data_IF_271169189537
#
_entry.id   IF_271169189537
#
_cell.length_a   1.000
_cell.length_b   1.000
_cell.length_c   1.000
_cell.angle_alpha   90.00
_cell.angle_beta   90.00
_cell.angle_gamma   90.00
#
_symmetry.space_group_name_H-M   'P 1'
#
loop_
_entity.id
_entity.type
_entity.pdbx_description
1 polymer ?
#
# COMPACT_ATOMS: atom_id res chain seq x y z
N UNK A 1 -12.40 -6.40 2.07
CA UNK A 1 -11.84 -5.31 1.25
C UNK A 1 -12.77 -4.07 1.20
N UNK A 2 -13.69 -4.50 -0.31
CA UNK A 2 -14.68 -3.74 -0.55
C UNK A 2 -15.91 -3.05 0.29
N UNK A 3 -16.76 -3.76 0.92
CA UNK A 3 -17.64 -3.22 1.48
C UNK A 3 -17.38 -1.83 2.49
N UNK A 4 -16.31 -1.71 3.16
CA UNK A 4 -16.38 -0.57 4.26
C UNK A 4 -15.64 0.88 3.59
N UNK A 5 -14.95 0.57 2.55
CA UNK A 5 -14.90 1.74 1.65
C UNK A 5 -16.17 2.24 0.73
N UNK A 6 -17.12 1.62 0.44
CA UNK A 6 -18.58 1.51 -0.47
C UNK A 6 -18.98 2.82 1.10
N UNK A 7 -19.15 1.88 2.15
CA UNK A 7 -19.77 2.47 3.43
C UNK A 7 -19.07 3.74 3.41
N UNK A 8 -17.98 4.22 3.93
CA UNK A 8 -17.63 5.70 3.93
C UNK A 8 -17.82 6.73 2.66
N UNK A 9 -17.93 5.91 0.98
CA UNK A 9 -18.19 7.03 0.22
C UNK A 9 -19.67 7.17 0.30
N UNK A 10 -20.52 6.46 0.66
CA UNK A 10 -22.06 7.42 0.95
C UNK A 10 -22.19 8.57 1.95
N UNK A 11 -21.05 9.00 2.85
CA UNK A 11 -21.67 9.73 4.10
C UNK A 11 -21.11 10.69 3.79
N UNK A 12 -19.48 11.08 3.56
CA UNK A 12 -18.72 12.55 3.49
C UNK A 12 -17.82 12.58 2.25
N UNK A 13 -18.06 13.97 2.05
CA UNK A 13 -17.59 14.65 0.88
C UNK A 13 -15.71 14.32 0.32
N UNK A 14 -15.91 14.15 -0.82
CA UNK A 14 -14.83 14.46 -1.74
C UNK A 14 -13.45 14.64 -1.91
N UNK A 15 -12.73 14.41 -0.28
CA UNK A 15 -11.57 14.48 0.43
C UNK A 15 -10.64 12.85 0.37
N UNK A 16 -11.71 11.95 0.61
CA UNK A 16 -11.52 10.19 1.26
C UNK A 16 -11.12 10.07 -0.90
N UNK A 17 -11.92 9.86 -1.38
CA UNK A 17 -12.02 9.97 -2.67
C UNK A 17 -10.64 10.07 -3.52
N UNK A 18 -10.07 10.81 -3.74
CA UNK A 18 -8.42 10.87 -4.37
C UNK A 18 -7.52 10.02 -3.66
N UNK A 19 -7.46 10.22 -2.21
CA UNK A 19 -6.75 8.76 -1.70
C UNK A 19 -7.17 7.60 -2.06
N UNK A 20 -8.36 7.09 -2.28
CA UNK A 20 -8.85 5.42 -2.99
C UNK A 20 -8.95 5.83 -4.45
N UNK A 21 -9.04 6.75 -5.30
CA UNK A 21 -8.51 6.61 -6.62
C UNK A 21 -6.61 6.23 -6.56
N UNK A 22 -5.54 7.10 -6.14
CA UNK A 22 -4.16 6.95 -6.17
C UNK A 22 -4.06 5.66 -5.73
N UNK A 23 -4.74 4.89 -4.26
CA UNK A 23 -4.42 3.32 -4.09
C UNK A 23 -5.09 2.60 -5.05
N UNK A 24 -6.16 2.76 -6.02
CA UNK A 24 -6.93 1.86 -7.08
C UNK A 24 -5.41 1.97 -8.22
N UNK A 25 -5.43 3.01 -8.80
CA UNK A 25 -4.08 3.29 -9.47
C UNK A 25 -3.02 2.90 -9.13
N UNK A 26 -2.10 2.88 -7.90
CA UNK A 26 -0.50 2.02 -7.63
C UNK A 26 -1.94 0.33 -7.62
N UNK A 27 -2.51 -0.17 -7.46
CA UNK A 27 -2.79 -1.30 -7.62
C UNK A 27 -2.68 -1.82 -9.01
N UNK A 28 -3.90 -1.55 -9.87
CA UNK A 28 -3.91 -1.33 -11.38
C UNK A 28 -2.38 -1.66 -11.72
N UNK A 29 -1.02 -0.63 -11.47
CA UNK A 29 0.09 -0.65 -12.04
C UNK A 29 0.78 -2.14 -11.32
N UNK A 30 0.32 -2.35 -10.09
CA UNK A 30 1.33 -3.71 -9.41
C UNK A 30 0.59 -5.05 -10.36
N UNK A 31 -1.00 -5.20 -10.14
CA UNK A 31 -1.16 -6.26 -10.86
C UNK A 31 -0.57 -6.58 -12.55
N UNK A 32 -0.98 -5.20 -13.15
CA UNK A 32 -0.28 -4.94 -14.47
C UNK A 32 1.44 -5.70 -14.42
N UNK A 33 2.05 -5.41 -13.58
CA UNK A 33 3.66 -5.69 -13.37
C UNK A 33 3.56 -7.16 -13.24
N UNK A 34 2.37 -7.88 -12.41
CA UNK A 34 2.75 -9.20 -12.48
C UNK A 34 2.10 -9.78 -13.83
N UNK A 35 1.33 -9.32 -14.27
CA UNK A 35 1.01 -9.83 -15.64
C UNK A 35 2.12 -10.10 -16.57
N UNK A 36 2.90 -8.94 -16.45
CA UNK A 36 3.97 -8.46 -17.69
C UNK A 36 5.39 -9.69 -16.94
N UNK A 37 5.26 -9.77 -16.04
CA UNK A 37 6.04 -10.70 -14.90
C UNK A 37 5.85 -12.51 -15.74
N UNK A 38 4.05 -13.00 -15.69
CA UNK A 38 4.30 -13.86 -16.00
C UNK A 38 3.93 -14.37 -18.10
N UNK A 39 4.70 -12.78 -18.55
CA UNK A 39 4.58 -13.03 -20.34
C UNK A 39 5.76 -13.83 -20.44
N UNK A 40 6.89 -14.12 -19.46
CA UNK A 40 7.87 -15.00 -19.82
C UNK A 40 8.91 -14.29 -20.02
N UNK A 41 10.31 -14.90 -19.72
CA UNK A 41 11.66 -14.69 -19.53
C UNK A 41 12.40 -13.37 -20.49
N UNK A 42 11.22 -13.16 -21.63
CA UNK A 42 12.29 -11.82 -22.40
C UNK A 42 11.65 -10.62 -21.74
N UNK A 43 10.42 -10.66 -21.05
CA UNK A 43 10.14 -9.29 -20.12
C UNK A 43 10.65 -9.19 -18.90
N UNK A 44 11.37 -10.31 -17.83
CA UNK A 44 11.55 -9.97 -16.68
C UNK A 44 12.94 -8.53 -16.61
N UNK A 45 13.80 -8.44 -17.81
CA UNK A 45 14.49 -7.58 -18.27
C UNK A 45 14.30 -6.29 -18.07
N UNK A 46 12.77 -5.90 -18.00
CA UNK A 46 11.84 -4.97 -17.60
C UNK A 46 11.89 -4.21 -16.50
N UNK A 47 11.98 -5.79 -15.63
CA UNK A 47 11.44 -5.45 -13.81
C UNK A 47 11.90 -4.49 -13.21
N UNK A 48 12.48 -3.67 -13.72
CA UNK A 48 13.85 -2.75 -12.95
C UNK A 48 13.08 -1.60 -11.42
N UNK A 49 11.90 -1.58 -11.78
CA UNK A 49 11.02 -0.26 -11.84
C UNK A 49 10.12 -0.95 -10.38
N UNK A 50 10.40 -2.66 -9.95
CA UNK A 50 9.65 -3.13 -9.27
C UNK A 50 10.37 -2.60 -7.75
N UNK A 51 10.77 -1.45 -7.58
CA UNK A 51 11.47 -0.98 -6.53
C UNK A 51 10.33 -0.01 -6.05
N UNK A 52 10.30 0.66 -7.18
CA UNK A 52 9.51 2.21 -7.08
C UNK A 52 7.78 1.68 -7.12
N UNK A 53 7.65 0.28 -7.40
CA UNK A 53 6.36 -0.03 -7.09
C UNK A 53 5.99 -0.29 -5.80
N UNK A 54 7.00 -0.82 -4.90
CA UNK A 54 7.15 -1.07 -3.49
C UNK A 54 6.86 -0.36 -2.75
N UNK A 55 7.84 1.22 -2.97
CA UNK A 55 7.79 2.33 -2.33
C UNK A 55 6.74 2.98 -2.68
N UNK A 56 5.67 3.25 -3.79
CA UNK A 56 4.38 3.20 -3.83
C UNK A 56 3.75 2.75 -3.11
N UNK A 57 3.54 1.26 -2.93
CA UNK A 57 2.82 0.52 -2.41
C UNK A 57 2.90 1.09 -0.55
N UNK A 58 3.94 0.92 0.23
CA UNK A 58 4.37 1.48 1.34
C UNK A 58 3.92 2.74 1.65
N UNK A 59 3.86 3.83 0.56
CA UNK A 59 3.71 5.08 0.93
C UNK A 59 2.29 4.99 0.89
N UNK A 60 1.28 4.36 0.61
CA UNK A 60 -0.25 4.35 0.26
C UNK A 60 -0.96 3.73 1.87
N UNK A 61 -0.31 2.51 2.77
CA UNK A 61 -0.41 2.22 3.52
C UNK A 61 -0.15 3.28 4.58
N UNK A 62 1.03 4.28 4.63
CA UNK A 62 1.42 5.22 5.61
C UNK A 62 0.21 6.09 5.73
N UNK A 63 -0.18 6.38 4.76
CA UNK A 63 -1.30 7.88 4.50
C UNK A 63 -2.43 7.25 4.67
N UNK A 64 -3.12 6.24 4.82
CA UNK A 64 -3.86 5.16 5.13
C UNK A 64 -4.26 5.36 6.53
N UNK A 65 -2.64 4.70 7.19
CA UNK A 65 -2.39 4.29 8.93
C UNK A 65 -3.01 5.70 9.41
N UNK A 66 -2.10 7.01 8.95
CA UNK A 66 -2.22 8.25 9.23
C UNK A 66 -3.89 8.74 9.35
N UNK A 67 -4.74 8.63 7.93
CA UNK A 67 -5.77 8.98 7.88
C UNK A 67 -6.46 8.59 9.07
N UNK A 68 -6.59 7.19 8.76
CA UNK A 68 -7.49 6.37 9.88
C UNK A 68 -7.56 6.61 11.28
N UNK A 69 -6.03 6.56 11.88
CA UNK A 69 -5.56 7.18 12.99
C UNK A 69 -5.86 8.31 13.59
N UNK A 70 -6.20 9.13 12.65
CA UNK A 70 -6.77 10.59 13.01
C UNK A 70 -8.01 10.36 13.23
N UNK A 71 -8.84 10.08 12.62
CA UNK A 71 -10.35 9.46 12.71
C UNK A 71 -10.55 8.94 14.15
N UNK A 72 -10.14 7.88 13.95
CA UNK A 72 -9.66 7.59 15.62
C UNK A 72 -9.76 8.04 16.77
N UNK A 73 -8.75 9.13 16.75
CA UNK A 73 -8.76 10.38 17.57
C UNK A 73 -10.20 10.78 17.99
N UNK A 74 -10.88 11.05 16.95
CA UNK A 74 -11.67 12.42 16.78
C UNK A 74 -13.40 11.51 16.65
N UNK A 75 -14.10 12.37 18.24
CA UNK A 75 -14.60 11.35 18.62
C UNK A 75 -16.33 11.57 17.82
N UNK A 76 -15.93 10.99 16.73
CA UNK A 76 -17.38 10.59 15.54
C UNK A 76 -17.66 9.19 15.87
N UNK A 77 -19.32 9.56 15.54
CA UNK A 77 -19.89 7.98 15.47
C UNK A 77 -19.68 6.80 14.45
N UNK A 78 -18.30 7.70 13.69
CA UNK A 78 -18.51 6.33 12.50
C UNK A 78 -17.64 5.22 12.69
N UNK A 79 -18.68 4.08 12.12
CA UNK A 79 -18.33 2.26 12.60
C UNK A 79 -16.69 2.03 12.86
N UNK A 80 -16.54 2.45 14.14
CA UNK A 80 -15.21 2.23 14.90
C UNK A 80 -14.29 1.30 14.49
N UNK A 81 -15.51 -0.35 14.85
CA UNK A 81 -15.18 -1.25 14.70
C UNK A 81 -14.33 -1.52 12.85
N UNK A 82 -15.28 -0.98 12.14
CA UNK A 82 -14.75 -1.15 10.83
C UNK A 82 -13.44 -0.57 10.23
N UNK A 83 -12.92 0.69 10.99
CA UNK A 83 -11.67 1.57 10.92
C UNK A 83 -10.93 0.73 12.03
N UNK A 84 -10.46 0.53 13.14
CA UNK A 84 -10.04 -0.36 13.89
C UNK A 84 -9.63 -1.73 12.99
N UNK A 85 -10.65 -2.26 12.26
CA UNK A 85 -10.04 -3.52 11.83
C UNK A 85 -8.83 -3.15 10.34
N UNK A 86 -9.38 -2.22 9.53
CA UNK A 86 -8.55 -1.67 8.52
C UNK A 86 -7.23 -0.70 8.83
N UNK A 87 -6.85 -0.27 10.07
CA UNK A 87 -5.61 -0.01 10.85
C UNK A 87 -4.80 -0.91 10.93
N UNK A 88 -5.80 -2.23 11.82
CA UNK A 88 -4.62 -2.90 12.26
C UNK A 88 -4.29 -4.00 10.99
N UNK A 89 -4.98 -4.44 9.75
CA UNK A 89 -4.82 -4.60 8.56
C UNK A 89 -3.35 -3.75 7.61
N UNK A 90 -3.63 -2.86 8.07
CA UNK A 90 -2.79 -1.64 7.25
C UNK A 90 -1.51 -1.77 7.93
N UNK A 91 -1.49 -1.84 8.93
CA UNK A 91 -0.27 -2.06 10.14
C UNK A 91 0.72 -2.97 9.49
N UNK A 92 -0.25 -4.86 9.85
CA UNK A 92 0.24 -6.10 9.39
C UNK A 92 1.20 -5.71 7.88
N UNK A 93 0.13 -5.07 6.91
CA UNK A 93 1.32 -5.36 5.42
C UNK A 93 2.28 -4.44 5.59
N UNK A 94 1.97 -3.18 5.84
CA UNK A 94 2.96 -1.78 6.22
C UNK A 94 4.67 -3.17 6.95
N UNK A 95 4.46 -3.86 7.70
CA UNK A 95 5.20 -4.46 8.48
C UNK A 95 6.07 -5.64 7.85
N UNK A 96 5.11 -6.43 6.70
CA UNK A 96 5.54 -7.74 5.94
C UNK A 96 6.53 -6.34 4.78
N UNK A 97 6.22 -5.73 4.34
CA UNK A 97 6.43 -5.02 3.33
C UNK A 97 7.87 -4.56 3.35
N UNK A 98 7.79 -3.72 4.65
CA UNK A 98 9.01 -2.93 5.46
C UNK A 98 10.05 -4.34 5.59
N UNK A 99 9.82 -5.50 6.29
CA UNK A 99 11.03 -6.26 5.91
C UNK A 99 11.07 -7.00 5.00
N UNK A 100 10.86 -7.01 4.10
CA UNK A 100 10.90 -7.70 1.71
C UNK A 100 11.43 -6.39 1.41
N UNK A 101 11.21 -4.81 2.04
CA UNK A 101 11.94 -4.33 1.24
C UNK A 101 13.57 -4.19 2.10
N UNK A 102 13.63 -4.34 3.26
CA UNK A 102 14.63 -4.16 4.22
C UNK A 102 15.41 -5.43 3.69
N UNK A 103 15.01 -6.84 2.97
CA UNK A 103 16.14 -7.77 3.17
C UNK A 103 16.33 -7.88 1.47
N UNK A 104 15.34 -7.39 0.56
CA UNK A 104 16.03 -7.22 -1.02
C UNK A 104 16.70 -6.37 -1.25
N UNK A 105 16.37 -4.61 -0.35
CA UNK A 105 17.08 -3.58 -1.21
C UNK A 105 18.49 -2.79 -0.32
N UNK A 106 18.26 -3.24 1.25
CA UNK A 106 19.05 -2.78 2.73
C UNK A 106 20.36 -3.60 2.49
N UNK A 107 19.60 -5.09 2.50
CA UNK A 107 20.82 -6.26 2.61
C UNK A 107 21.63 -6.41 1.01
N UNK A 108 21.03 -6.02 0.10
CA UNK A 108 22.24 -6.44 -0.97
C UNK A 108 22.94 -5.28 -1.15
N UNK A 109 22.80 -3.97 -0.26
CA UNK A 109 23.19 -3.31 -0.29
C UNK A 109 25.36 -3.21 0.61
N UNK A 110 24.54 -4.24 1.73
CA UNK A 110 25.89 -4.23 2.48
C UNK A 110 26.44 -5.37 2.48
N UNK A 111 26.60 -6.31 1.07
CA UNK A 111 27.10 -6.88 0.26
C UNK A 111 28.21 -6.46 -0.76
N UNK A 112 27.73 -5.25 -0.95
CA UNK A 112 28.90 -4.30 -1.67
C UNK A 112 29.17 -3.12 -1.07
N UNK A 113 29.99 -3.99 0.06
CA UNK A 113 31.28 -3.39 0.55
C UNK A 113 32.42 -4.07 0.05
N UNK A 114 33.15 -3.45 -1.02
CA UNK A 114 34.44 -3.91 -1.50
C UNK A 114 35.38 -3.33 -0.28
N UNK A 115 36.48 -4.02 0.09
CA UNK A 115 37.25 -3.84 0.13
C UNK A 115 37.90 -2.67 1.15
#
# INVERSE_FOLDING_TARGET
>A
MAPCIVVMSVVSGGHGTMVGLLNTLVHMIMYSYYLISSLGPQYQKYLWWKKYLTMAQMTQFLIIIFHTGQILFTDCDYTKFCNAYLFFNSIFFFAMFASFYRKTYLVQKNQIKPD
#
